data_IF_120457716006
#
_entry.id   IF_120457716006
#
_cell.length_a   1.000
_cell.length_b   1.000
_cell.length_c   1.000
_cell.angle_alpha   90.00
_cell.angle_beta   90.00
_cell.angle_gamma   90.00
#
_symmetry.space_group_name_H-M   'P 1'
#
loop_
_entity.id
_entity.type
_entity.pdbx_description
1 polymer ?
#
# COMPACT_ATOMS: atom_id res chain seq x y z
N UNK A 1 55.90 -12.27 -5.39
CA UNK A 1 55.17 -11.16 -6.31
C UNK A 1 54.53 -11.66 -7.38
N UNK A 2 53.10 -12.09 -7.31
CA UNK A 2 52.49 -12.33 -8.01
C UNK A 2 51.22 -11.84 -8.59
N UNK A 3 50.70 -11.23 -9.44
CA UNK A 3 49.91 -9.69 -9.56
C UNK A 3 48.62 -10.22 -10.01
N UNK A 4 47.33 -9.54 -9.33
CA UNK A 4 46.19 -10.01 -9.49
C UNK A 4 45.77 -9.22 -10.17
N UNK A 5 45.04 -9.69 -11.49
CA UNK A 5 43.80 -9.11 -12.13
C UNK A 5 42.41 -8.71 -11.40
N UNK A 6 41.83 -7.63 -11.79
CA UNK A 6 40.79 -7.75 -11.20
C UNK A 6 39.67 -8.67 -12.47
N UNK A 7 38.88 -9.19 -11.65
CA UNK A 7 37.94 -9.63 -12.04
C UNK A 7 36.67 -9.07 -12.08
N UNK A 8 36.74 -8.08 -13.95
CA UNK A 8 35.75 -6.90 -14.34
C UNK A 8 34.54 -8.18 -14.75
N UNK A 9 33.42 -7.55 -13.95
CA UNK A 9 31.97 -8.29 -13.79
C UNK A 9 31.49 -6.83 -14.70
N UNK A 10 31.58 -7.51 -16.27
CA UNK A 10 30.75 -6.45 -16.84
C UNK A 10 28.96 -6.70 -16.48
N UNK A 11 28.38 -5.62 -15.52
CA UNK A 11 27.10 -5.34 -15.51
C UNK A 11 26.37 -5.84 -17.19
N UNK A 12 25.68 -6.48 -17.36
CA UNK A 12 24.76 -6.92 -18.39
C UNK A 12 23.71 -5.72 -17.88
N UNK A 13 23.51 -4.87 -18.63
CA UNK A 13 22.37 -3.25 -18.95
C UNK A 13 21.28 -4.37 -19.93
N UNK A 14 20.68 -4.56 -19.02
CA UNK A 14 19.59 -5.23 -19.35
C UNK A 14 18.50 -3.96 -20.05
N UNK A 15 18.43 -3.98 -21.15
CA UNK A 15 17.69 -2.65 -21.89
C UNK A 15 16.39 -2.58 -21.48
N UNK A 16 15.60 -2.24 -20.34
CA UNK A 16 14.49 -1.47 -19.67
C UNK A 16 13.94 -1.19 -21.26
N UNK A 17 13.33 -1.87 -21.83
CA UNK A 17 12.09 -1.45 -22.80
C UNK A 17 11.56 -0.46 -22.38
N UNK A 18 11.63 0.69 -23.24
CA UNK A 18 10.83 1.88 -22.99
C UNK A 18 9.13 1.83 -22.21
N UNK A 19 9.17 2.02 -20.74
CA UNK A 19 8.16 1.42 -20.00
C UNK A 19 7.36 2.83 -20.97
N UNK A 20 6.39 2.78 -21.64
CA UNK A 20 5.25 3.77 -21.64
C UNK A 20 5.08 4.10 -20.70
N UNK A 21 5.73 5.50 -20.20
CA UNK A 21 5.08 6.50 -18.97
C UNK A 21 3.50 6.63 -18.74
N UNK A 22 2.98 5.63 -18.16
CA UNK A 22 1.46 5.77 -18.07
C UNK A 22 1.68 6.68 -16.88
N UNK A 23 0.51 7.66 -16.82
CA UNK A 23 0.03 9.14 -16.38
C UNK A 23 0.18 8.12 -14.97
N UNK A 24 0.87 8.36 -13.64
CA UNK A 24 0.61 7.87 -12.46
C UNK A 24 0.26 9.48 -11.73
N UNK A 25 0.28 10.43 -11.91
CA UNK A 25 -0.67 11.72 -11.23
C UNK A 25 0.63 12.00 -10.14
N UNK A 26 1.69 12.05 -10.51
CA UNK A 26 2.93 12.14 -9.55
C UNK A 26 3.17 11.49 -8.44
N UNK A 27 2.34 10.36 -8.34
CA UNK A 27 2.81 9.23 -7.45
C UNK A 27 3.77 8.15 -8.19
N UNK A 28 5.02 7.49 -6.57
CA UNK A 28 5.84 6.80 -7.41
C UNK A 28 5.29 5.37 -6.97
N UNK A 29 5.93 4.62 -8.33
CA UNK A 29 5.75 3.04 -8.56
C UNK A 29 6.42 2.65 -7.95
N UNK A 30 6.30 2.60 -6.55
CA UNK A 30 8.08 2.00 -5.77
C UNK A 30 7.05 0.85 -4.78
N UNK A 31 7.65 -0.08 -4.72
CA UNK A 31 7.33 -1.35 -3.78
C UNK A 31 7.27 -1.19 -2.69
N UNK A 32 6.46 -1.54 -1.25
CA UNK A 32 6.57 -1.14 -0.12
C UNK A 32 7.35 -2.30 0.44
N UNK A 33 8.70 -1.67 1.37
CA UNK A 33 9.19 -2.22 1.86
C UNK A 33 8.39 -2.82 3.80
N UNK A 34 9.38 -3.56 4.65
CA UNK A 34 8.87 -4.25 5.89
C UNK A 34 9.15 -2.94 6.77
N UNK A 35 10.33 -1.88 6.38
CA UNK A 35 10.39 -0.45 6.99
C UNK A 35 9.50 0.12 6.93
N UNK A 36 9.18 0.24 5.40
CA UNK A 36 8.03 1.39 5.25
C UNK A 36 6.56 1.32 5.81
N UNK A 37 6.12 -0.16 6.00
CA UNK A 37 5.32 -0.85 6.71
C UNK A 37 5.20 0.00 8.53
N UNK A 38 6.40 -0.45 8.87
CA UNK A 38 6.47 -0.08 10.23
C UNK A 38 6.57 1.41 10.65
N UNK A 39 6.90 2.13 9.65
CA UNK A 39 7.18 3.82 9.43
C UNK A 39 5.57 4.06 9.43
N UNK A 40 4.61 3.42 8.97
CA UNK A 40 3.48 3.73 8.53
C UNK A 40 2.92 3.36 10.19
N UNK A 41 3.32 2.05 10.60
CA UNK A 41 2.39 1.92 11.65
C UNK A 41 2.10 2.89 12.77
N UNK A 42 3.64 3.19 12.97
CA UNK A 42 3.99 4.23 13.75
C UNK A 42 3.35 5.75 13.69
N UNK A 43 3.37 6.11 12.75
CA UNK A 43 2.58 7.18 12.72
C UNK A 43 1.06 7.21 12.65
N UNK A 44 0.56 6.26 12.29
CA UNK A 44 -0.86 5.45 12.50
C UNK A 44 -0.80 5.49 14.02
N UNK A 45 0.20 5.21 15.28
CA UNK A 45 0.47 5.26 16.24
C UNK A 45 -1.03 4.12 17.11
N UNK A 46 -1.22 2.95 16.14
CA UNK A 46 -2.66 2.19 16.17
C UNK A 46 -1.70 0.48 16.38
N UNK A 47 -2.76 -0.64 17.32
CA UNK A 47 -1.84 -1.24 17.26
C UNK A 47 -3.10 -2.58 16.76
N UNK A 48 -4.36 -2.10 15.83
CA UNK A 48 -5.31 -2.30 15.48
C UNK A 48 -6.10 -1.69 14.32
N UNK A 49 -6.29 -2.48 13.33
CA UNK A 49 -6.82 -1.85 12.29
C UNK A 49 -7.87 -2.39 12.06
N UNK A 50 -9.44 -1.72 11.26
CA UNK A 50 -10.55 -1.91 10.95
C UNK A 50 -10.16 -2.86 9.75
N UNK A 51 -10.68 -3.89 9.14
CA UNK A 51 -9.84 -4.63 7.54
C UNK A 51 -11.48 -5.20 7.22
N UNK A 52 -11.11 -5.73 5.98
CA UNK A 52 -12.44 -6.37 5.48
C UNK A 52 -11.46 -7.83 4.19
N UNK A 53 -12.03 -9.19 4.68
CA UNK A 53 -11.42 -10.23 3.99
C UNK A 53 -11.72 -10.19 2.81
N UNK A 54 -12.32 -9.77 2.59
CA UNK A 54 -12.69 -9.67 0.78
C UNK A 54 -12.97 -7.87 0.53
N UNK A 55 -13.70 -8.29 -1.10
CA UNK A 55 -13.65 -7.18 -1.40
C UNK A 55 -15.17 -6.44 -1.30
N UNK A 56 -16.22 -6.83 0.08
CA UNK A 56 -17.64 -6.58 0.23
C UNK A 56 -17.18 -5.82 1.28
N UNK A 57 -17.27 -4.98 1.52
CA UNK A 57 -17.14 -4.10 2.54
C UNK A 57 -18.33 -4.28 3.71
N UNK A 58 -19.14 -4.99 3.52
CA UNK A 58 -20.37 -5.43 4.42
C UNK A 58 -19.61 -6.47 5.58
N UNK A 59 -18.24 -7.36 4.92
CA UNK A 59 -17.53 -8.31 5.29
C UNK A 59 -16.89 -7.33 6.43
N UNK A 60 -16.63 -6.48 6.40
CA UNK A 60 -15.44 -5.02 7.20
C UNK A 60 -16.24 -5.40 8.49
N UNK A 61 -17.42 -5.60 8.56
CA UNK A 61 -18.49 -5.50 9.77
C UNK A 61 -18.63 -7.03 10.47
N UNK A 62 -19.38 -6.88 11.55
CA UNK A 62 -19.88 -7.96 12.54
C UNK A 62 -20.92 -7.73 12.99
N UNK A 63 -22.35 -8.73 13.12
CA UNK A 63 -23.39 -8.29 13.38
C UNK A 63 -23.45 -9.33 14.79
N UNK A 64 -23.49 -8.99 15.97
CA UNK A 64 -23.75 -9.58 17.21
C UNK A 64 -25.34 -10.33 17.03
N UNK A 65 -25.86 -11.01 18.01
CA UNK A 65 -26.82 -11.81 18.74
C UNK A 65 -28.12 -10.69 18.65
N UNK A 66 -27.68 -9.61 19.02
CA UNK A 66 -28.64 -8.64 19.64
C UNK A 66 -28.95 -7.43 18.45
N UNK A 67 -28.29 -7.90 17.36
CA UNK A 67 -28.09 -7.13 16.00
C UNK A 67 -27.54 -6.13 15.66
N UNK A 68 -26.60 -5.77 17.00
CA UNK A 68 -25.77 -4.50 16.95
C UNK A 68 -24.47 -4.90 15.79
N UNK A 69 -24.26 -3.54 14.84
CA UNK A 69 -23.28 -4.09 13.56
C UNK A 69 -21.70 -3.29 14.64
N UNK A 70 -20.53 -4.11 14.95
CA UNK A 70 -19.57 -3.43 15.28
C UNK A 70 -17.86 -3.74 13.45
N UNK A 71 -17.71 -2.88 13.77
CA UNK A 71 -15.92 -3.43 13.35
C UNK A 71 -15.29 -4.53 13.62
N UNK A 72 -14.81 -5.27 12.28
CA UNK A 72 -13.88 -5.49 12.45
C UNK A 72 -12.26 -5.81 12.78
N UNK A 73 -12.09 -5.84 13.89
CA UNK A 73 -10.70 -5.40 13.84
C UNK A 73 -9.61 -6.67 14.09
N UNK A 74 -7.96 -6.08 13.51
CA UNK A 74 -7.73 -7.30 13.45
C UNK A 74 -5.86 -6.62 13.90
N UNK A 75 -5.34 -7.63 14.74
CA UNK A 75 -4.21 -6.54 14.61
C UNK A 75 -3.27 -6.93 14.07
N UNK A 76 -2.08 -5.62 13.88
CA UNK A 76 -0.97 -5.42 13.33
C UNK A 76 0.29 -6.66 13.05
N UNK A 77 -0.24 -7.37 13.87
CA UNK A 77 1.10 -8.28 14.32
C UNK A 77 0.20 -9.60 13.51
N UNK A 78 -0.88 -9.41 13.75
CA UNK A 78 -1.90 -10.71 13.33
C UNK A 78 -1.60 -11.66 12.10
N UNK A 79 -1.40 -12.70 11.75
CA UNK A 79 -1.69 -13.41 10.39
C UNK A 79 -2.69 -13.10 9.95
N UNK A 80 -4.12 -12.87 10.10
CA UNK A 80 -5.50 -12.31 10.00
C UNK A 80 -5.57 -10.96 9.49
N UNK A 81 -4.72 -10.27 9.47
CA UNK A 81 -4.65 -9.40 8.95
C UNK A 81 -4.10 -8.92 7.21
N UNK A 82 -2.79 -9.71 7.13
CA UNK A 82 -2.57 -10.08 6.18
C UNK A 82 -3.29 -10.79 5.32
N UNK A 83 -4.77 -11.35 5.71
CA UNK A 83 -5.52 -11.93 4.51
C UNK A 83 -6.82 -10.97 4.48
N UNK A 84 -6.30 -9.68 4.92
CA UNK A 84 -7.31 -8.73 4.35
C UNK A 84 -7.07 -8.27 2.86
N UNK A 85 -8.38 -8.01 2.31
CA UNK A 85 -8.06 -7.10 0.98
C UNK A 85 -8.13 -5.81 0.94
N UNK A 86 -8.82 -5.10 2.18
CA UNK A 86 -8.66 -4.25 2.42
C UNK A 86 -8.58 -3.33 4.04
N UNK A 87 -7.72 -2.59 4.67
CA UNK A 87 -7.90 -1.77 5.66
C UNK A 87 -8.04 -0.26 5.79
N UNK A 88 -8.67 0.10 6.66
CA UNK A 88 -9.63 1.38 6.80
C UNK A 88 -7.81 1.93 7.92
N UNK A 89 -7.52 2.75 7.22
CA UNK A 89 -6.21 3.73 8.00
C UNK A 89 -6.91 4.74 8.21
N UNK A 90 -6.87 4.98 9.76
CA UNK A 90 -7.67 6.33 10.39
C UNK A 90 -6.21 6.85 11.43
N UNK A 91 -5.87 8.02 11.12
CA UNK A 91 -4.92 8.68 12.32
C UNK A 91 -6.28 8.94 13.18
N UNK A 92 -5.45 9.59 14.51
CA UNK A 92 -6.32 9.89 15.57
C UNK A 92 -7.25 10.79 15.61
N UNK A 93 -6.88 12.16 14.73
CA UNK A 93 -7.56 13.45 14.04
C UNK A 93 -8.77 12.93 13.26
N UNK A 94 -8.72 11.63 13.19
CA UNK A 94 -10.05 11.51 11.64
C UNK A 94 -9.65 12.46 10.91
N UNK A 95 -8.82 13.11 10.45
CA UNK A 95 -8.48 13.78 8.76
C UNK A 95 -8.13 13.30 7.74
N UNK A 96 -7.88 12.12 7.60
CA UNK A 96 -7.87 11.66 6.41
C UNK A 96 -7.91 10.23 6.69
N UNK A 97 -8.60 9.34 5.63
CA UNK A 97 -9.15 7.66 5.49
C UNK A 97 -8.00 7.89 4.04
N UNK A 98 -7.59 6.66 4.18
CA UNK A 98 -6.72 5.63 3.22
C UNK A 98 -7.25 4.41 3.39
N UNK A 99 -8.27 4.15 2.14
CA UNK A 99 -8.15 2.73 1.72
C UNK A 99 -6.98 1.98 0.81
N UNK A 100 -6.29 0.90 1.40
CA UNK A 100 -5.58 0.51 0.62
C UNK A 100 -5.71 -0.87 0.31
N UNK A 101 -5.46 -1.15 -1.28
CA UNK A 101 -5.45 -2.59 -1.81
C UNK A 101 -4.54 -3.26 -1.46
N UNK A 102 -4.63 -4.32 -0.33
CA UNK A 102 -4.00 -5.18 -0.40
C UNK A 102 -2.94 -6.62 -1.16
N UNK A 103 -2.40 -6.07 -2.15
CA UNK A 103 -2.05 -7.37 -3.55
C UNK A 103 -1.62 -8.89 -2.31
N UNK A 104 -2.01 -9.65 -2.99
CA UNK A 104 -1.33 -10.87 -2.61
C UNK A 104 -0.34 -11.80 -2.72
N UNK A 105 0.51 -11.93 -2.02
CA UNK A 105 1.73 -12.73 -2.07
C UNK A 105 2.04 -13.24 -3.70
N UNK A 106 2.85 -13.10 -4.36
CA UNK A 106 2.53 -13.59 -5.72
C UNK A 106 1.73 -12.92 -7.34
N UNK A 107 0.84 -11.79 -6.55
CA UNK A 107 0.49 -11.55 -7.65
C UNK A 107 1.08 -9.84 -7.80
N UNK A 108 1.09 -9.49 -9.46
CA UNK A 108 1.68 -8.10 -9.67
C UNK A 108 0.65 -6.95 -8.74
N UNK A 109 1.32 -5.74 -8.12
CA UNK A 109 0.46 -5.33 -7.55
C UNK A 109 -0.04 -4.03 -8.19
N UNK A 110 -1.05 -3.17 -7.84
CA UNK A 110 -1.58 -2.23 -9.04
C UNK A 110 -0.23 -0.88 -8.86
N UNK A 111 -0.78 -0.71 -10.57
CA UNK A 111 0.11 0.52 -10.65
C UNK A 111 -0.80 1.72 -10.49
N UNK A 112 -0.15 3.07 -10.33
CA UNK A 112 -0.67 4.63 -9.90
C UNK A 112 -1.59 4.33 -11.02
N UNK A 113 -0.99 4.17 -12.51
CA UNK A 113 -1.96 4.66 -13.38
C UNK A 113 -3.46 4.20 -13.85
N UNK A 114 -3.36 2.95 -12.97
CA UNK A 114 -4.62 2.00 -13.14
C UNK A 114 -6.43 2.41 -11.70
N UNK A 115 -5.26 3.85 -11.21
CA UNK A 115 -6.35 4.50 -10.33
C UNK A 115 -7.42 5.30 -11.46
N UNK A 116 -8.55 5.03 -10.91
CA UNK A 116 -9.64 5.47 -11.54
C UNK A 116 -9.37 7.34 -12.17
N UNK A 117 -9.77 7.69 -13.00
CA UNK A 117 -9.35 9.43 -13.53
C UNK A 117 -9.70 10.58 -12.50
N UNK A 118 -10.74 10.28 -11.64
CA UNK A 118 -10.88 11.32 -10.65
C UNK A 118 -10.20 10.89 -9.77
N UNK A 119 -9.96 9.64 -9.12
CA UNK A 119 -8.99 9.70 -8.17
C UNK A 119 -7.50 10.64 -8.40
N UNK A 120 -7.00 10.10 -9.83
CA UNK A 120 -5.85 10.61 -9.82
C UNK A 120 -6.06 11.77 -9.95
N UNK A 121 -6.73 12.70 -10.72
CA UNK A 121 -6.83 14.20 -10.08
C UNK A 121 -7.35 14.60 -8.92
N UNK A 122 -7.45 14.55 -8.01
CA UNK A 122 -7.59 14.78 -6.56
C UNK A 122 -6.09 14.53 -5.87
N UNK A 123 -5.67 12.95 -6.55
CA UNK A 123 -4.19 13.03 -5.91
C UNK A 123 -3.35 14.34 -6.60
N UNK A 124 -3.52 14.37 -8.21
CA UNK A 124 -2.56 15.52 -8.68
C UNK A 124 -2.64 16.90 -7.53
N UNK A 125 -3.86 17.22 -7.37
CA UNK A 125 -3.84 18.54 -6.70
C UNK A 125 -3.54 18.61 -5.45
N UNK A 126 -3.03 17.38 -4.72
CA UNK A 126 -3.04 17.33 -3.41
C UNK A 126 -1.21 17.52 -3.37
N UNK A 127 -0.79 16.45 -4.49
CA UNK A 127 0.91 16.43 -4.80
C UNK A 127 1.16 18.29 -5.02
N UNK A 128 0.48 19.02 -5.99
CA UNK A 128 0.76 20.23 -6.46
C UNK A 128 0.67 21.41 -4.98
N UNK A 129 -0.50 20.52 -4.15
CA UNK A 129 -0.13 21.58 -2.80
C UNK A 129 1.14 20.91 -1.96
N UNK A 130 2.20 20.08 -2.51
CA UNK A 130 2.92 19.48 -1.69
C UNK A 130 2.07 18.62 -0.33
N UNK A 131 1.10 18.02 -0.61
CA UNK A 131 0.29 17.13 0.60
C UNK A 131 0.83 15.69 -0.19
N UNK A 132 1.40 15.20 -0.62
CA UNK A 132 1.68 13.94 -0.79
C UNK A 132 2.77 12.82 -0.15
N UNK A 133 2.21 11.79 -0.16
CA UNK A 133 3.57 10.77 0.17
C UNK A 133 4.61 10.95 0.18
#
# INVERSE_FOLDING_TARGET
>A
MTVSLPNRVDSAHIETHPRVDRDSAGLDDTPASTTDRDFLLAHLGLDVLHGSITRDFKKAYRRNKAGEVSPRMYRTDSEALGKCEYAKLTSKQYAAVLVVDIDQPGEAGGHPADLALYVRNVVRVLVEHNIGP
#
